data_IF_238522606897
#
_entry.id   IF_238522606897
#
_cell.length_a   1.000
_cell.length_b   1.000
_cell.length_c   1.000
_cell.angle_alpha   90.00
_cell.angle_beta   90.00
_cell.angle_gamma   90.00
#
_symmetry.space_group_name_H-M   'P 1'
#
loop_
_entity.id
_entity.type
_entity.pdbx_description
1 polymer ?
#
# COMPACT_ATOMS: atom_id res chain seq x y z
N UNK A 1 1.09 6.47 -22.82
CA UNK A 1 0.13 6.12 -22.36
C UNK A 1 -0.46 4.57 -22.24
N UNK A 2 -0.79 3.71 -21.05
CA UNK A 2 -1.54 2.52 -21.18
C UNK A 2 -2.55 2.73 -21.86
N UNK A 3 -3.27 1.70 -22.28
CA UNK A 3 -3.96 1.76 -23.66
C UNK A 3 -5.32 1.06 -22.53
N UNK A 4 -5.97 2.16 -21.75
CA UNK A 4 -6.87 1.42 -20.65
C UNK A 4 -7.98 1.41 -20.71
N UNK A 5 -8.46 0.69 -22.43
CA UNK A 5 -9.57 0.00 -23.43
C UNK A 5 -9.17 -1.10 -23.27
N UNK A 6 -7.74 -2.04 -22.83
CA UNK A 6 -7.38 -3.37 -22.86
C UNK A 6 -8.37 -4.10 -21.65
N UNK A 7 -8.48 -4.80 -21.32
CA UNK A 7 -9.16 -5.31 -19.93
C UNK A 7 -8.28 -6.05 -19.17
N UNK A 8 -7.83 -5.23 -17.83
CA UNK A 8 -6.71 -5.58 -17.29
C UNK A 8 -6.92 -7.36 -16.68
N UNK A 9 -5.79 -8.02 -16.91
CA UNK A 9 -5.84 -9.56 -16.28
C UNK A 9 -5.96 -9.99 -14.82
N UNK A 10 -5.95 -8.88 -14.20
CA UNK A 10 -5.73 -8.72 -12.32
C UNK A 10 -7.12 -7.77 -12.45
N UNK A 11 -7.45 -7.79 -10.74
CA UNK A 11 -8.81 -7.05 -10.15
C UNK A 11 -8.46 -5.64 -10.11
N UNK A 12 -8.79 -4.58 -10.71
CA UNK A 12 -7.45 -3.32 -10.54
C UNK A 12 -9.13 -2.59 -9.81
N UNK A 13 -8.34 -1.85 -8.41
CA UNK A 13 -9.47 -0.95 -7.63
C UNK A 13 -10.37 0.08 -8.15
N UNK A 14 -9.96 0.40 -9.39
CA UNK A 14 -10.87 1.36 -10.08
C UNK A 14 -12.23 0.58 -10.57
N UNK A 15 -12.15 -0.54 -10.67
CA UNK A 15 -13.45 -1.50 -11.39
C UNK A 15 -14.03 -1.69 -9.37
N UNK A 16 -13.48 -2.24 -8.59
CA UNK A 16 -14.01 -2.72 -7.64
C UNK A 16 -14.73 -1.04 -7.09
N UNK A 17 -13.98 0.32 -6.50
CA UNK A 17 -15.07 1.22 -6.76
C UNK A 17 -15.82 1.44 -7.20
N UNK A 18 -15.92 1.25 -8.31
CA UNK A 18 -17.26 1.35 -9.22
C UNK A 18 -18.05 0.42 -8.70
N UNK A 19 -18.21 -0.57 -8.75
CA UNK A 19 -18.43 -1.68 -8.33
C UNK A 19 -19.39 -2.05 -6.86
N UNK A 20 -18.29 -1.34 -5.87
CA UNK A 20 -18.92 -0.90 -4.57
C UNK A 20 -19.46 0.54 -4.32
N UNK A 21 -19.55 1.44 -5.03
CA UNK A 21 -20.07 2.92 -5.15
C UNK A 21 -21.00 3.03 -6.17
N UNK A 22 -20.82 2.36 -6.73
CA UNK A 22 -21.85 2.63 -8.20
C UNK A 22 -21.05 3.84 -9.54
N UNK A 23 -20.00 4.16 -8.89
CA UNK A 23 -19.34 5.07 -9.47
C UNK A 23 -18.22 5.61 -8.99
N UNK A 24 -17.24 6.07 -9.40
CA UNK A 24 -15.56 6.46 -9.77
C UNK A 24 -15.83 7.00 -7.83
N UNK A 25 -15.19 6.05 -7.12
CA UNK A 25 -14.41 7.04 -6.07
C UNK A 25 -12.99 7.29 -6.05
N UNK A 26 -12.38 8.27 -5.58
CA UNK A 26 -10.72 8.97 -5.41
C UNK A 26 -10.51 9.16 -4.39
N UNK A 27 -9.12 8.78 -3.77
CA UNK A 27 -8.41 8.90 -2.33
C UNK A 27 -7.44 10.08 -2.81
N UNK A 28 -8.12 10.55 -1.46
CA UNK A 28 -7.35 11.95 -1.37
C UNK A 28 -6.58 12.20 0.05
N UNK A 29 -4.85 12.21 -0.48
CA UNK A 29 -4.09 12.17 0.48
C UNK A 29 -4.42 13.55 1.56
N UNK A 30 -4.11 12.83 2.87
CA UNK A 30 -4.51 14.17 3.91
C UNK A 30 -3.16 13.47 5.08
N UNK A 31 -2.67 14.78 5.38
CA UNK A 31 -1.54 14.46 6.27
C UNK A 31 -2.00 14.64 7.53
N UNK A 32 -1.09 14.47 9.03
CA UNK A 32 -1.52 14.96 9.86
C UNK A 32 0.01 15.28 10.71
N UNK A 33 0.09 15.61 11.94
CA UNK A 33 1.43 16.38 11.95
C UNK A 33 1.95 15.07 13.72
N UNK A 34 2.21 13.98 12.86
CA UNK A 34 2.56 13.12 13.14
C UNK A 34 4.29 12.70 12.96
N UNK A 35 4.97 11.73 13.64
CA UNK A 35 6.03 10.96 13.06
C UNK A 35 5.62 9.19 13.03
N UNK A 36 6.48 8.67 13.16
CA UNK A 36 6.64 6.89 12.88
C UNK A 36 7.03 6.80 14.24
N UNK A 37 7.02 5.07 15.03
CA UNK A 37 7.33 4.56 16.32
C UNK A 37 9.25 4.76 16.17
N UNK A 38 9.43 4.00 14.28
CA UNK A 38 10.63 3.57 14.21
C UNK A 38 11.83 4.94 14.09
N UNK A 39 11.12 6.29 14.05
CA UNK A 39 12.34 7.59 13.80
C UNK A 39 12.25 8.19 15.76
N UNK A 40 11.59 7.76 16.44
CA UNK A 40 12.00 8.88 17.42
C UNK A 40 12.15 7.86 18.79
N UNK A 41 12.88 6.35 18.91
CA UNK A 41 13.57 5.49 19.46
C UNK A 41 11.82 4.64 20.22
N UNK A 42 11.02 4.53 19.91
CA UNK A 42 9.94 3.57 20.45
C UNK A 42 10.16 2.64 19.79
N UNK A 43 10.18 2.33 18.89
CA UNK A 43 10.42 1.15 18.34
C UNK A 43 11.88 1.10 17.18
N UNK A 44 12.27 1.87 17.01
CA UNK A 44 13.90 2.17 16.23
C UNK A 44 14.00 3.67 16.45
N UNK A 45 15.60 3.89 15.95
CA UNK A 45 15.99 4.96 15.58
C UNK A 45 16.06 5.52 13.75
N UNK A 46 16.06 6.79 13.51
CA UNK A 46 16.35 6.93 12.51
C UNK A 46 15.49 6.49 10.99
N UNK A 47 14.51 5.36 11.39
CA UNK A 47 13.17 5.84 10.33
C UNK A 47 13.76 3.99 9.18
N UNK A 48 12.93 3.83 8.57
CA UNK A 48 13.57 3.11 7.80
C UNK A 48 14.33 3.05 6.71
N UNK A 49 15.47 2.42 6.09
CA UNK A 49 16.68 2.76 5.14
C UNK A 49 16.44 3.69 4.36
N UNK A 50 14.99 3.33 3.76
CA UNK A 50 14.76 4.24 2.18
C UNK A 50 13.96 5.21 2.69
N UNK A 51 13.39 5.13 3.40
CA UNK A 51 11.87 6.66 4.07
C UNK A 51 12.83 8.12 4.42
N UNK A 52 12.67 8.56 2.95
CA UNK A 52 13.24 10.16 3.16
C UNK A 52 12.59 11.10 4.48
N UNK A 53 12.82 12.39 5.27
CA UNK A 53 12.68 12.90 6.15
C UNK A 53 10.71 13.08 5.84
N UNK A 54 10.28 13.82 4.80
CA UNK A 54 8.61 13.88 4.74
C UNK A 54 8.11 12.23 4.21
N UNK A 55 8.46 10.82 4.76
CA UNK A 55 7.70 9.84 4.90
C UNK A 55 7.25 9.39 3.26
N UNK A 56 5.78 9.01 3.02
CA UNK A 56 5.31 8.92 1.66
C UNK A 56 4.71 10.68 1.10
N UNK A 57 5.45 11.46 2.09
CA UNK A 57 4.28 12.85 1.46
C UNK A 57 4.48 13.77 0.78
N UNK A 58 4.69 13.31 -0.56
CA UNK A 58 4.82 13.96 -1.67
C UNK A 58 4.02 14.84 -2.34
N UNK A 59 2.50 14.04 -1.87
CA UNK A 59 1.15 14.76 -2.50
C UNK A 59 0.51 15.32 -1.64
N UNK A 60 1.09 15.11 -0.20
CA UNK A 60 0.05 15.99 0.59
C UNK A 60 0.01 17.00 0.68
N UNK A 61 -1.18 17.80 1.41
CA UNK A 61 -0.71 19.34 2.09
C UNK A 61 -0.30 19.51 3.00
N UNK A 62 0.20 20.20 3.47
CA UNK A 62 1.04 20.31 4.54
C UNK A 62 -0.16 20.14 5.74
N UNK A 63 0.62 19.10 7.01
CA UNK A 63 0.04 19.15 8.04
C UNK A 63 -0.55 20.17 9.15
N UNK A 64 -0.02 21.43 9.16
CA UNK A 64 -0.56 22.84 9.37
C UNK A 64 -1.83 22.96 8.87
N UNK A 65 -2.47 22.51 7.60
CA UNK A 65 -4.09 22.74 8.08
C UNK A 65 -4.40 21.50 8.16
N UNK A 66 -6.02 22.05 8.12
CA UNK A 66 -6.92 20.96 9.38
C UNK A 66 -7.51 19.83 8.18
N UNK A 67 -8.21 19.19 8.91
CA UNK A 67 -8.50 17.98 7.51
C UNK A 67 -8.92 18.25 6.74
N UNK A 68 -10.08 19.01 7.40
CA UNK A 68 -11.23 19.59 6.29
C UNK A 68 -10.93 20.15 5.17
N UNK A 69 -10.35 21.29 5.77
CA UNK A 69 -9.24 22.25 4.57
C UNK A 69 -8.46 21.63 3.57
N UNK A 70 -7.51 20.55 3.92
CA UNK A 70 -6.69 19.81 3.09
C UNK A 70 -7.82 19.15 1.90
N UNK A 71 -9.15 18.61 2.91
CA UNK A 71 -9.88 17.81 1.46
C UNK A 71 -10.52 18.67 0.78
N UNK A 72 -11.15 19.75 1.13
CA UNK A 72 -12.43 20.77 0.33
C UNK A 72 -11.38 21.18 -0.86
N UNK A 73 -9.97 21.45 -0.60
CA UNK A 73 -9.01 22.32 -1.57
C UNK A 73 -8.40 20.92 -2.39
N UNK A 74 -8.81 20.06 -2.01
CA UNK A 74 -8.27 18.46 -2.99
C UNK A 74 -9.25 18.62 -4.15
N UNK A 75 -10.27 18.35 -3.59
CA UNK A 75 -11.29 18.06 -3.72
C UNK A 75 -11.84 18.73 -5.53
N UNK A 76 -11.80 20.06 -5.59
CA UNK A 76 -11.92 21.14 -6.09
C UNK A 76 -11.46 20.95 -7.50
N UNK A 77 -10.14 20.56 -6.89
CA UNK A 77 -9.23 20.13 -8.01
C UNK A 77 -9.66 18.67 -8.61
N UNK A 78 -9.71 17.99 -8.22
CA UNK A 78 -9.93 16.50 -8.81
C UNK A 78 -11.35 16.35 -9.15
N UNK A 79 -12.40 17.18 -8.84
CA UNK A 79 -14.02 16.98 -9.32
C UNK A 79 -13.71 17.52 -10.62
N UNK A 80 -12.83 18.65 -10.89
CA UNK A 80 -12.54 19.05 -12.29
C UNK A 80 -11.44 18.36 -13.65
N UNK A 81 -10.72 17.47 -13.20
CA UNK A 81 -9.73 16.42 -13.66
C UNK A 81 -10.21 15.43 -13.98
N UNK A 82 -10.57 14.67 -12.91
CA UNK A 82 -11.50 13.18 -12.97
C UNK A 82 -13.09 12.90 -12.81
N UNK A 83 -13.68 14.14 -13.20
CA UNK A 83 -14.98 14.34 -12.83
C UNK A 83 -15.54 12.84 -11.79
N UNK A 84 -14.91 13.03 -10.62
CA UNK A 84 -14.98 11.88 -9.50
C UNK A 84 -15.98 12.44 -8.44
N UNK A 85 -16.71 12.20 -7.59
CA UNK A 85 -18.00 12.94 -6.49
C UNK A 85 -17.65 12.31 -5.25
N UNK A 86 -17.53 11.03 -5.69
CA UNK A 86 -17.12 10.11 -4.27
C UNK A 86 -15.52 9.86 -3.96
N UNK A 87 -15.50 10.14 -2.53
CA UNK A 87 -14.20 10.53 -1.73
C UNK A 87 -13.94 9.93 -0.91
N UNK A 88 -12.12 8.89 -0.70
CA UNK A 88 -11.57 8.18 0.29
C UNK A 88 -10.97 9.30 0.80
N UNK A 89 -10.58 9.75 2.16
CA UNK A 89 -9.46 10.61 2.58
C UNK A 89 -8.45 9.91 3.01
N UNK A 90 -7.11 9.56 2.80
CA UNK A 90 -6.20 8.62 2.96
C UNK A 90 -5.04 9.19 3.79
N UNK A 91 -5.34 8.48 5.03
CA UNK A 91 -4.45 9.47 6.50
C UNK A 91 -3.05 8.56 5.51
N UNK A 92 -2.36 9.08 4.86
CA UNK A 92 -1.12 8.09 4.21
C UNK A 92 0.35 8.29 4.78
N UNK A 93 0.59 9.41 5.52
CA UNK A 93 2.05 9.47 5.91
C UNK A 93 2.29 8.79 7.31
N UNK A 94 3.43 8.56 7.66
CA UNK A 94 3.66 7.86 8.75
C UNK A 94 3.13 6.67 9.19
N UNK A 95 2.57 6.26 10.84
CA UNK A 95 1.66 5.73 11.47
C UNK A 95 0.36 7.11 11.93
N UNK A 96 -0.76 6.54 11.27
CA UNK A 96 -1.71 7.43 11.43
C UNK A 96 -2.12 6.92 12.72
N UNK A 97 -1.97 5.51 13.48
CA UNK A 97 -2.61 5.40 14.73
C UNK A 97 -1.21 5.45 15.92
N UNK A 98 -0.07 6.13 15.67
CA UNK A 98 0.42 6.77 16.54
C UNK A 98 0.26 8.19 17.26
N UNK A 99 -0.72 7.96 17.94
CA UNK A 99 -1.38 9.12 18.15
C UNK A 99 -2.18 8.85 19.38
N UNK A 100 -2.51 9.64 20.55
CA UNK A 100 -3.27 9.71 21.77
C UNK A 100 -4.59 9.55 20.72
N UNK A 101 -5.56 8.19 21.47
CA UNK A 101 -6.83 7.84 21.00
C UNK A 101 -7.56 8.85 20.45
N UNK A 102 -8.12 9.80 21.74
CA UNK A 102 -9.21 10.73 21.68
C UNK A 102 -8.81 12.00 19.75
N UNK A 103 -7.71 12.14 20.20
CA UNK A 103 -6.94 12.82 18.71
C UNK A 103 -7.42 11.93 17.47
N UNK A 104 -6.89 10.98 17.07
CA UNK A 104 -7.24 10.05 16.46
C UNK A 104 -8.57 10.27 15.96
N UNK A 105 -9.63 9.68 17.06
CA UNK A 105 -10.78 9.92 16.40
C UNK A 105 -11.42 11.23 16.01
N UNK A 106 -11.12 12.71 16.83
CA UNK A 106 -11.07 13.57 16.15
C UNK A 106 -10.45 14.38 14.46
N UNK A 107 -9.66 13.83 14.36
CA UNK A 107 -8.71 13.51 13.07
C UNK A 107 -10.03 12.63 12.11
N UNK A 108 -9.98 11.99 12.70
CA UNK A 108 -10.77 11.02 11.87
C UNK A 108 -12.22 11.62 11.31
N UNK A 109 -13.24 11.64 12.58
CA UNK A 109 -14.14 12.34 12.15
C UNK A 109 -14.33 13.76 11.51
N UNK A 110 -13.51 14.35 11.51
CA UNK A 110 -13.53 15.81 10.61
C UNK A 110 -12.74 15.44 8.90
N UNK A 111 -12.84 13.66 9.05
CA UNK A 111 -12.67 13.61 7.36
C UNK A 111 -14.41 12.86 6.78
N UNK A 112 -15.24 12.79 7.94
CA UNK A 112 -15.93 12.70 7.08
C UNK A 112 -17.08 13.50 6.73
N UNK A 113 -16.80 13.78 5.52
CA UNK A 113 -17.54 14.84 4.98
C UNK A 113 -18.79 14.59 4.17
N UNK A 114 -19.43 14.84 3.80
CA UNK A 114 -21.03 14.31 2.82
C UNK A 114 -20.95 13.70 1.76
N UNK A 115 -19.71 13.87 0.68
CA UNK A 115 -19.10 13.21 -0.30
C UNK A 115 -17.91 11.91 -0.12
N UNK A 116 -18.00 11.94 1.15
CA UNK A 116 -16.94 10.97 2.19
C UNK A 116 -17.53 9.31 2.10
N UNK A 117 -17.10 8.14 1.05
CA UNK A 117 -17.74 7.57 1.09
C UNK A 117 -16.73 6.43 1.52
N UNK A 118 -15.49 6.50 2.25
CA UNK A 118 -14.91 5.29 3.13
C UNK A 118 -13.25 6.35 3.65
N UNK A 119 -12.77 5.72 4.68
CA UNK A 119 -11.30 6.65 4.89
C UNK A 119 -10.73 5.05 5.02
N UNK A 120 -9.56 5.42 4.36
CA UNK A 120 -8.29 4.73 4.60
C UNK A 120 -7.54 5.49 5.43
N UNK A 121 -6.61 4.28 6.23
CA UNK A 121 -5.45 4.25 7.63
C UNK A 121 -4.45 3.83 7.24
N UNK A 122 -3.19 4.65 6.68
CA UNK A 122 -2.32 3.95 6.72
C UNK A 122 -1.55 3.69 8.40
N UNK A 123 -1.03 2.90 8.39
CA UNK A 123 -0.18 2.57 9.62
C UNK A 123 0.49 1.46 9.41
N UNK A 124 1.51 1.73 11.20
CA UNK A 124 2.48 0.31 10.59
C UNK A 124 1.64 -0.93 11.19
N UNK A 125 1.81 -2.40 11.36
CA UNK A 125 1.58 -3.44 11.84
C UNK A 125 1.67 -3.33 13.63
N UNK A 126 2.46 -2.90 13.82
CA UNK A 126 3.15 -2.51 15.25
C UNK A 126 2.06 -1.54 16.16
N UNK A 127 1.40 -1.10 15.39
CA UNK A 127 0.66 0.58 15.89
C UNK A 127 -0.75 0.16 15.46
N UNK A 128 -1.37 -1.41 15.64
CA UNK A 128 -2.74 -1.85 15.08
C UNK A 128 -3.12 -2.22 16.91
N UNK A 129 -4.15 -1.24 17.48
CA UNK A 129 -4.52 -2.02 18.70
C UNK A 129 -5.78 -1.55 18.69
N UNK A 130 -6.57 -2.38 19.37
CA UNK A 130 -8.30 -2.83 19.09
C UNK A 130 -9.05 -1.17 20.01
N UNK A 131 -8.19 -0.47 20.83
CA UNK A 131 -8.65 0.54 21.28
C UNK A 131 -9.13 1.74 19.77
N UNK A 132 -7.96 2.20 18.97
CA UNK A 132 -8.18 2.50 17.61
C UNK A 132 -9.43 1.99 16.72
N UNK A 133 -9.47 0.25 16.56
CA UNK A 133 -10.01 -0.43 15.61
C UNK A 133 -11.87 0.10 16.09
N UNK A 134 -12.31 0.16 17.60
CA UNK A 134 -13.31 0.26 18.33
C UNK A 134 -13.63 1.86 18.04
N UNK A 135 -12.76 2.82 17.66
CA UNK A 135 -12.78 4.61 16.99
C UNK A 135 -13.46 4.65 15.96
N UNK A 136 -12.58 3.75 15.07
CA UNK A 136 -12.85 3.47 13.69
C UNK A 136 -14.55 2.62 13.58
N UNK A 137 -14.69 1.84 14.32
CA UNK A 137 -15.93 1.01 14.02
C UNK A 137 -17.26 1.94 14.60
N UNK A 138 -17.09 2.58 15.95
CA UNK A 138 -17.93 3.84 15.59
C UNK A 138 -18.09 4.82 15.22
N UNK A 139 -17.30 4.90 14.24
CA UNK A 139 -17.19 6.03 12.99
C UNK A 139 -17.89 5.49 11.90
N UNK A 140 -17.46 4.70 11.64
CA UNK A 140 -18.47 3.46 10.74
C UNK A 140 -19.69 3.38 10.40
N UNK A 141 -20.05 3.17 11.93
CA UNK A 141 -21.46 2.76 12.23
C UNK A 141 -22.09 4.37 12.42
N UNK A 142 -21.34 5.45 13.01
CA UNK A 142 -22.20 6.52 12.91
C UNK A 142 -22.38 7.34 11.28
N UNK A 143 -21.32 7.15 10.80
CA UNK A 143 -21.26 7.94 9.31
C UNK A 143 -21.93 7.38 8.46
N UNK A 144 -21.85 5.94 8.56
CA UNK A 144 -22.00 4.78 7.10
C UNK A 144 -20.94 4.65 6.04
N UNK A 145 -19.96 4.48 6.30
CA UNK A 145 -18.60 5.09 5.26
C UNK A 145 -17.90 3.41 5.75
N UNK A 146 -17.16 3.09 4.41
CA UNK A 146 -16.19 1.75 4.34
C UNK A 146 -15.11 2.28 5.45
N UNK A 147 -14.39 1.62 6.21
CA UNK A 147 -12.89 1.60 6.59
C UNK A 147 -12.23 0.64 6.00
N UNK A 148 -10.67 1.20 5.38
CA UNK A 148 -9.53 0.46 4.85
C UNK A 148 -8.76 1.20 5.62
N UNK A 149 -8.05 0.01 5.93
CA UNK A 149 -6.43 -0.10 7.19
C UNK A 149 -5.80 -0.35 5.84
N UNK A 150 -4.06 0.64 5.83
CA UNK A 150 -3.51 -0.09 5.10
C UNK A 150 -1.81 -0.07 5.58
N UNK A 151 -1.34 -1.29 5.73
CA UNK A 151 -0.60 -1.76 6.06
C UNK A 151 0.77 -1.87 6.08
N UNK A 152 1.82 -1.24 6.20
CA UNK A 152 3.15 -1.06 5.49
C UNK A 152 4.27 -2.63 5.80
N UNK A 153 3.84 -3.88 5.25
CA UNK A 153 4.93 -4.48 5.67
C UNK A 153 6.06 -4.91 4.57
N UNK A 154 6.28 -4.17 3.29
CA UNK A 154 7.39 -4.28 2.86
C UNK A 154 7.64 -5.35 2.12
N UNK A 155 8.07 -6.86 2.88
CA UNK A 155 8.41 -7.96 2.41
C UNK A 155 7.94 -8.81 3.64
N UNK A 156 7.58 -10.23 3.20
CA UNK A 156 7.38 -11.33 4.26
C UNK A 156 9.08 -11.66 4.88
N UNK A 157 10.00 -11.63 3.86
CA UNK A 157 11.68 -12.01 4.69
C UNK A 157 11.66 -11.02 5.40
N UNK A 158 11.56 -11.75 6.47
CA UNK A 158 11.97 -10.46 8.11
C UNK A 158 14.06 -10.57 8.04
N UNK A 159 14.76 -11.11 7.09
CA UNK A 159 16.03 -10.74 7.28
C UNK A 159 15.77 -9.79 6.57
N UNK A 160 15.16 -9.81 5.64
CA UNK A 160 15.23 -8.13 4.64
C UNK A 160 14.64 -6.93 4.95
N UNK A 161 13.26 -7.19 6.24
CA UNK A 161 12.61 -6.24 6.92
C UNK A 161 13.93 -5.58 8.26
N UNK A 162 14.59 -6.78 8.69
CA UNK A 162 15.96 -6.16 9.62
C UNK A 162 16.75 -5.46 8.90
N UNK A 163 17.11 -5.64 7.91
CA UNK A 163 18.14 -4.81 6.62
C UNK A 163 17.74 -3.47 6.51
N UNK A 164 16.43 -3.33 6.60
CA UNK A 164 15.60 -2.07 5.94
C UNK A 164 15.12 -1.47 7.35
N UNK A 165 15.55 -1.94 8.24
CA UNK A 165 15.27 -1.06 9.82
C UNK A 165 13.74 -0.92 9.84
N UNK A 166 12.89 -2.23 9.43
CA UNK A 166 11.38 -1.85 9.32
C UNK A 166 10.93 -1.19 10.82
N UNK A 167 11.67 -2.01 11.72
CA UNK A 167 10.84 -2.12 13.66
C UNK A 167 9.65 -2.97 13.92
N UNK A 168 9.24 -3.69 12.62
CA UNK A 168 8.50 -5.08 13.06
C UNK A 168 8.39 -5.90 11.96
N UNK A 169 8.11 -7.40 12.04
CA UNK A 169 8.11 -8.44 11.63
C UNK A 169 6.66 -8.91 10.96
N UNK A 170 7.04 -10.11 10.48
CA UNK A 170 5.77 -11.04 10.10
C UNK A 170 4.56 -11.07 10.78
N UNK A 171 5.11 -11.08 12.66
CA UNK A 171 4.46 -11.48 13.68
C UNK A 171 3.00 -10.48 13.55
N UNK A 172 3.98 -9.08 13.66
CA UNK A 172 2.82 -7.87 14.12
C UNK A 172 1.80 -8.17 13.03
N UNK A 173 2.63 -8.17 11.78
CA UNK A 173 1.68 -8.17 10.46
C UNK A 173 0.56 -9.20 10.31
N UNK A 174 1.16 -10.55 10.96
CA UNK A 174 -0.03 -11.34 11.27
C UNK A 174 -1.10 -10.63 11.93
N UNK A 175 -1.04 -10.42 13.53
CA UNK A 175 -1.89 -9.94 14.59
C UNK A 175 -2.74 -9.04 14.09
N UNK A 176 -1.96 -7.86 13.15
CA UNK A 176 -2.25 -6.67 12.87
C UNK A 176 -3.50 -7.17 12.24
N UNK A 177 -3.22 -8.08 10.96
CA UNK A 177 -4.21 -8.23 9.79
C UNK A 177 -5.83 -8.95 10.64
N UNK A 178 -5.25 -9.80 11.54
CA UNK A 178 -6.36 -10.83 12.63
C UNK A 178 -7.46 -9.60 12.76
N UNK A 179 -6.05 -8.57 13.78
CA UNK A 179 -7.23 -7.66 14.29
C UNK A 179 -8.23 -7.28 13.49
N UNK A 180 -7.86 -6.47 12.40
CA UNK A 180 -8.78 -5.84 12.03
C UNK A 180 -9.97 -6.44 10.86
N UNK A 181 -9.07 -7.72 10.60
CA UNK A 181 -10.21 -8.19 9.85
C UNK A 181 -11.70 -8.80 11.15
N UNK A 182 -11.22 -9.11 12.10
CA UNK A 182 -12.11 -9.08 13.36
C UNK A 182 -13.49 -8.31 13.72
N UNK A 183 -13.65 -6.88 12.83
CA UNK A 183 -14.11 -5.34 12.99
C UNK A 183 -14.60 -5.49 11.77
N UNK A 184 -14.30 -6.43 10.55
CA UNK A 184 -15.05 -6.36 9.09
C UNK A 184 -14.46 -5.17 8.05
N UNK A 185 -13.14 -4.83 8.59
CA UNK A 185 -13.13 -4.04 7.73
C UNK A 185 -11.95 -4.07 6.88
N UNK A 186 -11.64 -3.54 5.86
CA UNK A 186 -10.83 -3.84 4.77
C UNK A 186 -9.10 -3.58 4.74
N UNK A 187 -8.38 -5.16 4.61
CA UNK A 187 -7.23 -5.04 4.52
C UNK A 187 -6.07 -4.43 3.56
N UNK A 188 -5.51 -3.24 3.75
CA UNK A 188 -4.72 -3.08 2.31
C UNK A 188 -3.30 -3.61 2.60
N UNK A 189 -2.64 -4.46 1.75
CA UNK A 189 -0.81 -4.74 1.85
C UNK A 189 -0.16 -3.48 1.01
N UNK A 190 1.08 -3.11 1.92
CA UNK A 190 1.92 -2.61 1.12
C UNK A 190 3.09 -3.53 0.99
N UNK A 191 3.32 -3.78 -0.21
CA UNK A 191 4.95 -4.73 -0.69
C UNK A 191 5.60 -3.96 -1.63
N UNK A 192 6.96 -3.87 -1.45
CA UNK A 192 8.39 -3.77 -2.59
C UNK A 192 8.65 -4.63 -2.90
N UNK A 193 8.56 -5.39 -4.47
CA UNK A 193 8.80 -6.65 -4.75
C UNK A 193 10.28 -6.32 -5.34
N UNK A 194 11.29 -5.09 -5.55
CA UNK A 194 12.68 -4.87 -5.60
C UNK A 194 13.70 -4.90 -4.20
N UNK A 195 13.04 -4.70 -3.58
CA UNK A 195 14.08 -5.20 -1.98
C UNK A 195 15.29 -5.65 -2.63
N UNK A 196 16.59 -5.15 -2.40
CA UNK A 196 17.94 -5.80 -2.68
C UNK A 196 18.26 -7.18 -2.56
N UNK A 197 17.43 -7.24 -0.83
CA UNK A 197 17.76 -8.93 -0.50
C UNK A 197 16.66 -9.72 -0.82
N UNK A 198 15.49 -9.47 -1.23
CA UNK A 198 14.15 -10.40 -1.49
C UNK A 198 14.63 -11.13 -3.04
N UNK A 199 14.44 -12.50 -3.16
CA UNK A 199 14.26 -13.29 -4.12
C UNK A 199 13.08 -13.68 -5.10
N UNK A 200 13.10 -14.22 -5.92
CA UNK A 200 11.62 -14.54 -6.19
C UNK A 200 10.25 -15.11 -5.59
N UNK A 201 11.29 -16.11 -4.46
CA UNK A 201 10.93 -16.97 -3.66
C UNK A 201 9.83 -15.80 -2.83
N UNK A 202 10.73 -15.23 -2.10
CA UNK A 202 9.88 -14.31 -1.53
C UNK A 202 8.87 -13.54 -2.02
N UNK A 203 8.83 -13.06 -3.26
CA UNK A 203 7.83 -12.56 -3.47
C UNK A 203 6.54 -13.21 -4.19
N UNK A 204 7.00 -14.88 -4.40
CA UNK A 204 5.42 -15.44 -4.67
C UNK A 204 5.37 -15.97 -3.31
N UNK A 205 5.94 -16.10 -2.15
CA UNK A 205 5.58 -16.32 -0.61
C UNK A 205 4.64 -15.26 -0.36
N UNK A 206 5.50 -14.36 -0.22
CA UNK A 206 4.44 -12.83 -0.52
C UNK A 206 3.26 -12.95 -1.15
N UNK A 207 2.89 -13.52 -1.97
CA UNK A 207 1.72 -13.15 -2.89
C UNK A 207 0.71 -14.56 -2.16
N UNK A 208 1.26 -15.58 -1.74
CA UNK A 208 0.81 -16.61 -1.04
C UNK A 208 0.30 -16.42 0.43
N UNK A 209 0.77 -15.51 1.11
CA UNK A 209 1.16 -15.70 2.77
C UNK A 209 -0.28 -14.35 3.04
N UNK A 210 0.02 -13.07 2.17
CA UNK A 210 -1.10 -11.99 1.68
C UNK A 210 -2.48 -13.12 1.84
N UNK A 211 -2.77 -14.09 0.77
CA UNK A 211 -3.54 -14.50 0.35
C UNK A 211 -4.22 -15.19 1.06
N UNK A 212 -3.34 -16.19 2.46
CA UNK A 212 -4.08 -16.84 3.43
C UNK A 212 -4.27 -16.42 4.21
N UNK A 213 -3.82 -15.17 4.83
CA UNK A 213 -4.37 -14.59 5.50
C UNK A 213 -5.58 -13.25 5.16
N UNK A 214 -6.37 -13.30 3.94
CA UNK A 214 -7.00 -12.98 3.25
C UNK A 214 -7.14 -11.43 3.77
N UNK A 215 -6.16 -10.79 3.23
CA UNK A 215 -6.21 -9.56 2.89
C UNK A 215 -6.41 -8.83 1.42
N UNK A 216 -7.57 -7.98 1.64
CA UNK A 216 -8.84 -7.61 0.37
C UNK A 216 -8.21 -6.89 -0.39
N UNK A 217 -6.70 -6.06 -0.02
CA UNK A 217 -6.21 -5.09 -1.51
C UNK A 217 -4.58 -5.38 -1.49
N UNK A 218 -3.93 -5.33 -2.31
CA UNK A 218 -2.00 -5.08 -2.48
C UNK A 218 -2.00 -3.38 -3.10
N UNK A 219 -1.03 -3.25 -2.56
CA UNK A 219 -0.27 -1.68 -3.09
C UNK A 219 1.08 -2.24 -3.16
N UNK A 220 1.12 -2.42 -4.80
CA UNK A 220 2.62 -2.71 -5.31
C UNK A 220 3.39 -1.35 -5.22
N UNK A 221 4.87 -1.61 -5.03
CA UNK A 221 5.78 -0.53 -5.03
C UNK A 221 7.09 -1.03 -6.03
N UNK A 222 7.71 0.20 -6.62
CA UNK A 222 8.96 -0.26 -7.17
C UNK A 222 9.74 0.50 -5.76
N UNK A 223 10.52 -0.24 -5.40
CA UNK A 223 11.73 0.82 -4.53
C UNK A 223 12.05 2.15 -5.59
N UNK A 224 12.05 2.82 -4.65
CA UNK A 224 12.82 4.39 -5.25
C UNK A 224 13.95 4.87 -3.77
N UNK A 225 15.10 5.11 -4.48
CA UNK A 225 16.11 5.06 -3.63
C UNK A 225 16.00 6.76 -3.22
N UNK A 226 15.48 7.72 -2.32
CA UNK A 226 15.30 8.97 -1.96
C UNK A 226 16.71 9.37 -1.40
N UNK A 227 16.88 10.57 -1.47
CA UNK A 227 18.36 11.11 -2.03
C UNK A 227 18.47 12.06 -0.33
N UNK A 228 19.91 11.54 0.57
CA UNK A 228 20.22 11.71 1.82
C UNK A 228 19.20 10.70 2.64
N UNK A 229 19.31 9.40 2.23
CA UNK A 229 18.36 8.09 2.96
C UNK A 229 19.90 7.77 3.06
N UNK A 230 19.87 6.65 4.39
CA UNK A 230 20.31 5.72 4.45
C UNK A 230 20.86 4.57 3.51
N UNK A 231 19.87 4.20 2.83
CA UNK A 231 20.19 3.08 1.31
C UNK A 231 20.03 3.90 0.09
N UNK A 232 20.24 5.04 -0.25
CA UNK A 232 20.45 6.34 -0.97
C UNK A 232 22.41 5.85 -0.97
N UNK A 233 22.98 6.29 0.08
CA UNK A 233 24.31 6.18 0.54
C UNK A 233 24.52 5.00 0.69
N UNK A 234 24.06 3.88 1.04
CA UNK A 234 24.37 2.46 0.71
C UNK A 234 24.55 1.81 -1.06
N UNK A 235 23.40 2.18 -1.37
CA UNK A 235 23.60 2.32 -3.00
C UNK A 235 24.81 2.81 -3.55
N UNK A 236 25.41 4.25 -3.28
CA UNK A 236 25.97 4.73 -4.13
C UNK A 236 27.82 4.46 -3.92
N UNK A 237 27.54 3.48 -2.48
CA UNK A 237 28.83 3.05 -2.23
C UNK A 237 29.30 1.72 -2.45
N UNK A 238 27.83 1.54 -3.49
CA UNK A 238 28.16 -0.58 -4.20
C UNK A 238 27.83 -1.16 -3.10
N UNK A 239 26.96 -1.07 -1.67
CA UNK A 239 26.77 -2.19 -0.75
C UNK A 239 25.87 -2.96 -1.43
N UNK A 240 24.86 -2.48 -2.28
CA UNK A 240 23.80 -3.84 -3.17
C UNK A 240 23.74 -3.30 -4.74
N UNK A 241 23.36 -3.59 -5.26
CA UNK A 241 22.48 -3.71 -6.95
C UNK A 241 21.32 -3.80 -7.09
N UNK A 242 20.53 -2.86 -7.90
CA UNK A 242 19.06 -2.88 -8.12
C UNK A 242 18.75 -3.71 -9.10
N UNK A 243 17.95 -4.62 -9.28
CA UNK A 243 17.30 -5.43 -10.49
C UNK A 243 17.17 -5.08 -11.49
N UNK A 244 16.76 -5.13 -12.44
CA UNK A 244 16.39 -4.80 -13.79
C UNK A 244 14.66 -4.22 -14.00
N UNK A 245 14.55 -3.54 -14.85
CA UNK A 245 13.04 -2.96 -14.99
C UNK A 245 11.88 -4.97 -15.60
N UNK A 246 13.20 -5.64 -16.11
CA UNK A 246 12.71 -6.92 -16.34
C UNK A 246 12.38 -7.28 -15.62
N UNK A 247 13.77 -7.87 -14.90
CA UNK A 247 13.39 -8.83 -13.91
C UNK A 247 12.01 -7.82 -12.41
N UNK A 248 11.79 -6.75 -12.39
CA UNK A 248 10.85 -5.89 -11.63
C UNK A 248 9.71 -6.54 -12.27
N UNK A 249 8.95 -6.41 -13.26
CA UNK A 249 8.34 -7.02 -14.27
C UNK A 249 7.96 -8.69 -14.12
N UNK A 250 8.65 -9.38 -13.75
CA UNK A 250 8.68 -11.04 -13.62
C UNK A 250 8.33 -11.08 -12.47
N UNK A 251 8.94 -10.16 -11.51
CA UNK A 251 8.80 -10.39 -10.14
C UNK A 251 6.64 -10.12 -9.89
N UNK A 252 6.48 -9.03 -10.39
CA UNK A 252 5.86 -8.32 -10.30
C UNK A 252 4.17 -9.61 -11.01
N UNK A 253 4.71 -10.02 -11.94
CA UNK A 253 3.81 -10.91 -13.16
C UNK A 253 3.41 -12.71 -11.82
N UNK A 254 4.91 -13.03 -11.32
CA UNK A 254 4.67 -14.06 -10.54
C UNK A 254 4.34 -13.80 -8.94
N UNK A 255 4.17 -12.58 -8.49
CA UNK A 255 3.35 -12.34 -7.55
C UNK A 255 2.02 -12.05 -7.90
N UNK A 256 1.54 -11.58 -9.01
CA UNK A 256 -0.69 -12.09 -9.50
C UNK A 256 -0.15 -13.12 -9.69
N UNK A 257 0.54 -13.99 -10.39
CA UNK A 257 0.39 -15.55 -10.66
C UNK A 257 -0.26 -16.40 -9.63
N UNK A 258 -0.02 -15.98 -8.31
CA UNK A 258 -0.13 -16.49 -7.59
C UNK A 258 -1.00 -15.96 -6.00
N UNK A 259 -1.16 -14.63 -6.01
CA UNK A 259 -2.29 -13.69 -5.64
C UNK A 259 -3.79 -14.75 -6.11
N UNK A 260 -4.39 -14.34 -5.08
CA UNK A 260 -5.71 -14.98 -4.74
C UNK A 260 -6.24 -13.69 -5.73
N UNK A 261 -7.25 -14.54 -6.84
CA UNK A 261 -8.17 -13.27 -7.31
C UNK A 261 -9.39 -12.80 -7.20
N UNK A 262 -9.17 -12.97 -5.92
CA UNK A 262 -10.33 -11.81 -5.37
C UNK A 262 -9.40 -10.30 -4.63
N UNK A 263 -8.78 -10.59 -4.02
CA UNK A 263 -7.67 -9.58 -4.46
C UNK A 263 -7.47 -8.14 -4.67
N UNK A 264 -7.81 -7.24 -4.52
CA UNK A 264 -7.67 -6.31 -5.23
C UNK A 264 -6.19 -4.65 -5.65
N UNK A 265 -6.33 -4.80 -6.32
CA UNK A 265 -4.76 -4.54 -6.39
C UNK A 265 -5.05 -2.76 -6.89
N UNK A 266 -4.59 -1.80 -5.77
CA UNK A 266 -4.42 -0.56 -5.68
C UNK A 266 -3.52 0.11 -7.09
N UNK A 267 -2.57 -0.33 -7.20
CA UNK A 267 -1.73 -0.28 -8.03
C UNK A 267 -0.29 -1.12 -8.09
N UNK A 268 0.23 -0.96 -9.60
CA UNK A 268 1.92 -1.84 -9.71
C UNK A 268 3.14 -1.43 -9.40
N UNK A 269 2.98 -0.12 -9.98
CA UNK A 269 4.08 0.28 -9.72
C UNK A 269 4.08 1.44 -9.28
N UNK A 270 5.30 1.95 -8.11
CA UNK A 270 5.23 3.76 -7.39
C UNK A 270 5.39 4.65 -7.92
N UNK A 271 4.84 5.42 -7.52
CA UNK A 271 5.78 7.00 -8.11
C UNK A 271 6.32 7.78 -6.76
N UNK A 272 7.42 8.79 -7.41
CA UNK A 272 8.38 9.18 -6.31
C UNK A 272 8.51 10.35 -7.24
N UNK A 273 8.61 11.57 -7.33
CA UNK A 273 9.47 12.71 -7.89
C UNK A 273 11.11 12.96 -7.98
N UNK A 274 11.46 12.48 -9.55
CA UNK A 274 13.00 12.59 -9.89
C UNK A 274 13.73 13.27 -8.90
N UNK A 275 13.39 14.78 -9.17
CA UNK A 275 13.89 15.77 -8.17
C UNK A 275 14.61 15.06 -6.77
N UNK A 276 14.05 14.30 -5.87
CA UNK A 276 14.10 13.95 -4.77
C UNK A 276 14.79 12.66 -4.48
N UNK A 277 15.28 11.74 -5.74
CA UNK A 277 15.38 10.61 -5.68
C UNK A 277 16.80 10.17 -6.36
N UNK A 278 17.57 9.25 -6.03
CA UNK A 278 18.69 9.25 -6.76
C UNK A 278 18.10 8.03 -8.15
N UNK A 279 17.60 7.20 -7.29
CA UNK A 279 16.67 6.01 -8.44
C UNK A 279 15.31 6.37 -8.06
N UNK A 280 14.63 5.63 -9.40
CA UNK A 280 13.11 5.93 -9.35
C UNK A 280 12.98 5.14 -10.58
N UNK A 281 11.90 4.28 -11.11
CA UNK A 281 11.33 4.09 -12.31
C UNK A 281 12.63 3.26 -13.25
N UNK A 282 13.82 3.26 -12.88
CA UNK A 282 15.17 2.67 -13.91
C UNK A 282 14.90 4.01 -15.00
N UNK A 283 14.57 5.04 -14.54
CA UNK A 283 14.95 6.65 -15.16
C UNK A 283 13.48 6.71 -16.33
N UNK A 284 12.79 5.60 -16.40
CA UNK A 284 11.81 5.63 -17.48
C UNK A 284 9.89 5.59 -16.22
N UNK A 285 9.51 6.28 -17.51
CA UNK A 285 8.32 6.39 -16.99
C UNK A 285 7.64 5.50 -16.12
N UNK A 286 6.69 5.15 -14.98
CA UNK A 286 6.26 4.62 -14.31
C UNK A 286 4.83 3.51 -15.18
N UNK A 287 4.53 4.16 -16.54
CA UNK A 287 3.67 3.53 -17.47
C UNK A 287 4.51 2.26 -18.22
N UNK A 288 5.60 3.07 -18.30
CA UNK A 288 6.45 1.64 -19.86
C UNK A 288 6.59 0.27 -18.46
N UNK A 289 7.30 0.47 -17.22
CA UNK A 289 7.22 -0.07 -16.18
C UNK A 289 5.67 -1.47 -16.44
N UNK A 290 4.42 -0.65 -16.46
CA UNK A 290 3.19 -1.31 -16.36
C UNK A 290 3.11 -1.47 -18.04
N UNK A 291 3.69 -1.18 -19.26
CA UNK A 291 3.35 -1.82 -19.72
C UNK A 291 4.45 -3.10 -20.59
N UNK A 292 5.46 -3.19 -19.74
CA UNK A 292 6.39 -4.47 -19.83
C UNK A 292 5.42 -5.50 -18.42
N UNK A 293 4.96 -5.07 -17.69
CA UNK A 293 4.16 -6.00 -16.79
C UNK A 293 2.95 -6.99 -17.80
N UNK A 294 1.59 -5.78 -18.11
CA UNK A 294 0.81 -6.31 -18.93
C UNK A 294 1.50 -6.91 -20.59
N UNK A 295 2.30 -7.01 -21.10
CA UNK A 295 3.20 -7.41 -21.74
C UNK A 295 3.47 -9.10 -21.30
N UNK A 296 4.40 -9.32 -20.97
CA UNK A 296 4.68 -10.39 -20.32
C UNK A 296 3.40 -11.40 -19.48
N UNK A 297 2.57 -10.94 -19.40
CA UNK A 297 1.28 -11.27 -18.68
C UNK A 297 0.43 -11.75 -20.05
N UNK A 298 0.56 -10.69 -21.22
CA UNK A 298 -0.39 -11.51 -22.41
C UNK A 298 0.82 -12.29 -23.08
N UNK A 299 1.90 -12.30 -22.85
CA UNK A 299 2.99 -13.45 -24.07
C UNK A 299 3.03 -14.61 -23.37
N UNK A 300 2.78 -14.70 -22.39
CA UNK A 300 2.69 -15.67 -21.14
C UNK A 300 1.35 -16.65 -21.18
N UNK A 301 0.29 -15.68 -21.48
CA UNK A 301 -1.26 -16.28 -20.93
C UNK A 301 -1.40 -16.30 -19.44
N UNK A 302 -0.89 -14.95 -18.98
CA UNK A 302 -0.99 -15.17 -17.03
C UNK A 302 -2.13 -14.32 -16.99
N UNK A 303 -2.49 -15.09 -15.69
CA UNK A 303 -3.43 -13.91 -15.29
C UNK A 303 -3.23 -13.95 -14.05
N UNK A 304 -4.13 -12.98 -12.90
CA UNK A 304 -3.86 -12.65 -11.45
C UNK A 304 -4.87 -14.03 -11.20
N UNK A 305 -4.09 -14.90 -10.29
CA UNK A 305 -4.77 -16.30 -9.65
C UNK A 305 -4.42 -17.58 -10.12
N UNK A 306 -3.72 -17.04 -11.92
CA UNK A 306 -3.84 -18.98 -12.71
C UNK A 306 -2.36 -19.44 -11.84
N UNK A 307 -1.60 -19.27 -11.04
CA UNK A 307 -1.37 -20.58 -10.33
C UNK A 307 -2.07 -20.38 -8.85
N UNK A 308 -2.85 -19.85 -8.51
CA UNK A 308 -3.72 -20.47 -6.95
C UNK A 308 -4.23 -21.48 -6.65
N UNK A 309 -3.81 -22.65 -6.75
CA UNK A 309 -3.78 -23.92 -6.60
C UNK A 309 -3.47 -24.21 -4.88
N UNK A 310 -2.55 -23.75 -4.03
CA UNK A 310 -1.77 -23.44 -2.74
C UNK A 310 -2.35 -23.72 -1.83
N UNK A 311 -3.65 -23.61 -1.29
CA UNK A 311 -4.60 -23.41 -0.51
C UNK A 311 -5.81 -24.42 -0.38
N UNK A 312 -6.37 -24.75 0.69
CA UNK A 312 -7.62 -25.53 0.67
C UNK A 312 -7.07 -27.15 1.03
N UNK A 313 -5.90 -27.36 1.43
CA UNK A 313 -5.09 -28.66 1.55
C UNK A 313 -5.02 -29.25 0.05
N UNK A 314 -4.49 -28.54 -0.78
CA UNK A 314 -4.07 -28.63 -1.81
C UNK A 314 -3.26 -30.11 -2.24
N UNK A 315 -2.25 -30.45 -1.25
CA UNK A 315 -2.07 -31.93 -1.30
C UNK A 315 -3.35 -33.15 -1.16
N UNK A 316 -4.33 -32.85 -0.66
CA UNK A 316 -5.56 -33.77 -0.49
C UNK A 316 -6.70 -33.88 -1.12
N UNK A 317 -6.74 -32.63 -2.28
CA UNK A 317 -7.38 -32.50 -3.16
C UNK A 317 -7.64 -33.67 -3.99
N UNK A 318 -6.53 -34.58 -4.43
CA UNK A 318 -6.45 -35.32 -5.28
C UNK A 318 -7.52 -36.55 -4.68
N UNK A 319 -8.07 -36.42 -3.29
CA UNK A 319 -9.32 -37.90 -2.48
C UNK A 319 -10.16 -36.99 -2.62
N UNK A 320 -10.80 -36.08 -2.60
CA UNK A 320 -12.37 -35.14 -2.85
C UNK A 320 -12.56 -35.06 -3.56
#
# INVERSE_FOLDING_TARGET
MSDTTKPKRYRMISAFYKERYGEKAYKIPVALPLTCPNRDGSAGVGGCTFCGEIGAGYENRPASMTVKQQIDETVVHIAKKYKAYKYIPYFQNFSNTYLPPEKFRQYVEAACLEHVVGIAIATRPDCVHDAYLDILKDIQNKYGIDIYVELGLQSVNYHTLQKVNRGHTMAEFIDAVLRIKRYGFEVCAHMILNLPWDTMDDVIEGAKTLSALQVDQVKLHALYLVKNTKMAHDYEAGEFTLISAEEYARRVVEFLRYLDPKIVLQRLVGRAPEENTIFTNWSMGWWRVQDLIDQIMEDEDISQGSGYDYLHGAAVQKFL
#
